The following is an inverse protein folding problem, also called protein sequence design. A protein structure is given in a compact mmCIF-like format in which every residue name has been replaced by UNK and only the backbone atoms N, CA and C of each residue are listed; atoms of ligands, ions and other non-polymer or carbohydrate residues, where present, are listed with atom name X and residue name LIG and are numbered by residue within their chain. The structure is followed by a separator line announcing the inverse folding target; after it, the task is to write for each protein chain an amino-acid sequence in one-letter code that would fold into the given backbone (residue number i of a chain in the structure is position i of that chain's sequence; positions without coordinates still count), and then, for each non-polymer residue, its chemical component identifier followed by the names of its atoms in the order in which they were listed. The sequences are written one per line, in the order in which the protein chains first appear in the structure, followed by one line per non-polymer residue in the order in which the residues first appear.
data_IF_017732038712
#
_entry.id   IF_017732038712
#
_cell.length_a   1.000
_cell.length_b   1.000
_cell.length_c   1.000
_cell.angle_alpha   90.00
_cell.angle_beta   90.00
_cell.angle_gamma   90.00
#
_symmetry.space_group_name_H-M   'P 1'
#
loop_
_entity.id
_entity.type
_entity.pdbx_description
1 polymer ?
#
# COMPACT_ATOMS: atom_id res chain seq x y z
N UNK A 1 8.27 8.11 42.61
CA UNK A 1 7.94 8.24 41.47
C UNK A 1 6.61 7.53 41.26
N UNK A 2 5.31 8.69 40.76
CA UNK A 2 3.96 8.15 40.96
C UNK A 2 3.83 7.12 39.27
N UNK A 3 3.29 6.08 39.71
CA UNK A 3 2.30 5.03 38.88
C UNK A 3 1.38 4.79 37.71
N UNK A 4 1.02 6.58 37.66
CA UNK A 4 0.61 7.03 36.72
C UNK A 4 1.23 7.55 35.48
N UNK A 5 2.18 7.40 35.26
CA UNK A 5 2.96 7.82 34.18
C UNK A 5 3.16 6.46 33.07
N UNK A 6 2.97 5.28 33.62
CA UNK A 6 3.00 3.98 33.01
C UNK A 6 1.72 3.56 32.02
N UNK A 7 0.92 4.29 32.00
CA UNK A 7 -0.84 4.29 31.19
C UNK A 7 -0.95 4.77 29.88
N UNK A 8 -0.31 5.67 29.60
CA UNK A 8 -0.41 6.46 28.36
C UNK A 8 -0.40 6.02 27.03
N UNK A 9 -1.33 5.54 26.43
CA UNK A 9 -1.04 4.61 24.96
C UNK A 9 -1.08 6.11 24.08
N UNK A 10 -0.42 5.56 23.46
CA UNK A 10 0.24 6.60 22.34
C UNK A 10 -0.34 5.80 20.89
N UNK A 11 -1.38 6.66 19.62
CA UNK A 11 -1.68 6.12 19.35
C UNK A 11 -1.25 6.53 17.58
N UNK A 12 -0.57 6.26 16.70
CA UNK A 12 0.12 7.04 15.63
C UNK A 12 -0.73 6.06 14.21
N UNK A 13 -1.38 6.71 13.59
CA UNK A 13 -2.31 6.10 12.34
C UNK A 13 -1.62 6.54 11.09
N UNK A 14 -1.36 5.88 10.53
CA UNK A 14 -0.94 5.21 9.31
C UNK A 14 -2.00 5.42 7.98
N UNK A 15 -1.50 6.17 7.16
CA UNK A 15 -2.91 6.10 6.03
C UNK A 15 -1.98 5.74 4.16
N UNK A 16 -1.68 4.56 4.37
CA UNK A 16 -1.66 4.05 2.92
C UNK A 16 -1.91 4.60 2.15
N UNK A 17 -1.11 5.29 0.62
CA UNK A 17 -2.17 5.59 -0.41
C UNK A 17 -1.15 4.57 -0.99
N UNK A 18 -1.61 3.97 -2.58
CA UNK A 18 -1.10 3.31 -3.62
C UNK A 18 -1.27 4.73 -4.58
N UNK A 19 0.31 4.53 -5.29
CA UNK A 19 -0.22 5.43 -6.27
C UNK A 19 -1.09 4.97 -7.28
N UNK A 20 -1.33 6.43 -8.27
CA UNK A 20 -2.14 5.97 -9.44
C UNK A 20 -1.92 5.09 -10.63
N UNK A 21 -2.24 4.86 -11.10
CA UNK A 21 -2.55 3.61 -12.56
C UNK A 21 -1.40 3.75 -13.80
N UNK A 22 -0.12 3.52 -13.20
CA UNK A 22 0.96 3.52 -14.89
C UNK A 22 -0.06 2.77 -15.85
N UNK A 23 0.18 3.70 -16.96
CA UNK A 23 -0.77 2.69 -18.07
C UNK A 23 0.62 2.88 -19.67
N UNK A 24 1.76 3.81 -19.17
CA UNK A 24 2.32 3.58 -19.93
C UNK A 24 3.77 2.10 -20.10
N UNK A 25 3.04 1.29 -19.35
CA UNK A 25 4.29 0.33 -18.93
C UNK A 25 4.08 -0.90 -19.98
N UNK A 26 2.94 -0.87 -20.79
CA UNK A 26 2.83 -1.83 -21.97
C UNK A 26 2.74 -3.11 -21.12
N UNK A 27 1.76 -3.01 -20.29
CA UNK A 27 1.61 -4.46 -19.14
C UNK A 27 3.02 -5.23 -19.10
N UNK A 28 4.20 -4.31 -18.92
CA UNK A 28 5.52 -4.56 -18.71
C UNK A 28 5.51 -5.01 -17.26
N UNK A 29 6.17 -5.50 -16.37
CA UNK A 29 6.71 -5.36 -15.30
C UNK A 29 7.91 -4.06 -14.88
N UNK A 30 7.65 -3.41 -14.00
CA UNK A 30 7.77 -1.45 -14.00
C UNK A 30 9.21 -1.79 -12.58
N UNK A 31 8.57 -2.50 -11.65
CA UNK A 31 9.46 -2.34 -10.19
C UNK A 31 9.51 -1.03 -9.97
N UNK A 32 10.92 -0.40 -9.73
CA UNK A 32 11.78 0.93 -9.36
C UNK A 32 11.65 1.90 -10.88
N UNK A 33 11.22 1.35 -12.25
CA UNK A 33 11.30 2.09 -13.00
C UNK A 33 10.60 3.30 -12.32
N UNK A 34 11.06 4.65 -12.51
CA UNK A 34 10.53 6.02 -12.84
C UNK A 34 9.99 6.51 -13.75
N UNK A 35 8.51 6.16 -14.32
CA UNK A 35 7.71 6.33 -14.92
C UNK A 35 6.59 7.00 -14.12
N UNK A 36 5.85 7.55 -15.40
CA UNK A 36 4.79 8.58 -14.83
C UNK A 36 3.49 7.77 -14.99
N UNK A 37 2.51 8.41 -13.75
CA UNK A 37 1.20 7.68 -13.30
C UNK A 37 -0.03 8.43 -14.02
N UNK A 38 -1.37 7.67 -14.69
CA UNK A 38 -2.55 8.14 -14.84
C UNK A 38 -3.07 9.23 -13.73
N UNK A 39 -3.09 10.51 -13.41
CA UNK A 39 -4.14 11.39 -12.37
C UNK A 39 -5.45 11.75 -13.17
N UNK A 40 -5.51 11.30 -14.66
CA UNK A 40 -6.91 11.94 -14.93
C UNK A 40 -8.19 11.71 -14.64
N UNK A 41 -8.43 11.03 -13.80
CA UNK A 41 -9.77 10.29 -12.78
C UNK A 41 -9.58 11.48 -11.55
N UNK A 42 -10.63 11.81 -11.87
CA UNK A 42 -11.10 13.20 -10.89
C UNK A 42 -11.73 12.61 -9.37
N UNK A 43 -12.76 11.91 -10.17
CA UNK A 43 -13.62 11.02 -9.55
C UNK A 43 -12.82 10.24 -7.87
N UNK A 44 -11.82 9.74 -8.39
CA UNK A 44 -11.17 8.41 -7.60
C UNK A 44 -10.40 9.63 -6.55
N UNK A 45 -9.87 10.80 -6.78
CA UNK A 45 -9.00 11.83 -6.16
C UNK A 45 -9.79 12.60 -5.00
N UNK A 46 -11.02 13.36 -5.59
CA UNK A 46 -12.07 14.13 -5.23
C UNK A 46 -12.61 12.46 -3.90
N UNK A 47 -12.60 11.37 -4.31
CA UNK A 47 -13.25 10.60 -2.88
C UNK A 47 -11.75 10.21 -2.10
N UNK A 48 -10.66 10.20 -2.81
CA UNK A 48 -9.33 10.36 -1.40
C UNK A 48 -9.32 11.40 -0.76
N UNK A 49 -9.19 12.51 -1.22
CA UNK A 49 -9.12 13.43 -0.30
C UNK A 49 -10.02 13.92 0.59
N UNK A 50 -11.32 13.19 0.88
CA UNK A 50 -12.55 13.19 1.47
C UNK A 50 -12.06 12.15 2.50
N UNK A 51 -11.39 10.91 2.25
CA UNK A 51 -11.40 10.03 3.83
C UNK A 51 -10.04 10.33 4.33
N UNK A 52 -9.17 10.71 3.73
CA UNK A 52 -7.81 10.91 4.37
C UNK A 52 -7.96 12.09 6.04
N UNK A 53 -7.21 12.15 6.80
CA UNK A 53 -6.96 12.86 7.62
C UNK A 53 -6.47 14.48 6.98
N UNK A 54 -7.45 15.74 7.52
CA UNK A 54 -6.88 16.96 7.24
C UNK A 54 -5.48 17.45 7.90
N UNK A 55 -5.28 16.86 8.87
CA UNK A 55 -3.80 16.98 9.26
C UNK A 55 -2.97 15.93 9.93
N UNK A 56 -1.77 16.12 8.69
CA UNK A 56 -1.37 14.82 8.95
C UNK A 56 0.34 14.80 8.18
N UNK A 57 0.77 14.51 8.77
CA UNK A 57 2.64 14.54 8.04
C UNK A 57 2.86 13.76 6.89
N UNK A 58 2.98 13.97 6.02
CA UNK A 58 3.72 13.11 4.81
C UNK A 58 4.43 12.60 4.17
N UNK A 59 4.77 11.69 3.40
CA UNK A 59 6.02 11.03 3.22
C UNK A 59 5.42 10.39 1.88
N UNK A 60 6.32 10.47 0.85
CA UNK A 60 5.91 9.52 -0.27
C UNK A 60 7.38 8.65 -0.64
N UNK A 61 7.33 7.76 -1.75
CA UNK A 61 8.54 7.18 -2.05
C UNK A 61 9.47 8.53 -3.46
N UNK A 62 10.59 8.03 -3.74
CA UNK A 62 11.30 8.27 -3.86
C UNK A 62 11.22 8.10 -5.74
N UNK A 63 10.24 7.56 -6.08
CA UNK A 63 9.74 7.74 -7.47
C UNK A 63 8.38 8.43 -7.89
N UNK A 64 8.29 9.06 -8.89
CA UNK A 64 7.77 10.12 -9.68
C UNK A 64 6.17 9.92 -9.49
N UNK A 65 5.49 8.92 -10.00
CA UNK A 65 4.11 8.74 -9.42
C UNK A 65 3.80 8.86 -8.16
N UNK A 66 4.68 8.67 -7.03
CA UNK A 66 4.09 8.87 -5.82
C UNK A 66 3.89 9.86 -5.68
N UNK A 67 4.84 11.01 -6.00
CA UNK A 67 4.51 12.07 -6.17
C UNK A 67 3.23 12.83 -6.63
N UNK A 68 3.00 12.56 -8.49
CA UNK A 68 1.91 13.17 -8.86
C UNK A 68 0.61 12.60 -8.63
N UNK A 69 0.36 11.47 -7.70
CA UNK A 69 -0.45 10.75 -6.78
C UNK A 69 -0.42 11.56 -5.78
N UNK A 70 -0.02 12.18 -4.65
CA UNK A 70 0.07 13.03 -3.85
C UNK A 70 -0.49 15.13 -4.54
N UNK A 71 -0.21 14.97 -5.47
CA UNK A 71 -0.65 16.57 -5.88
C UNK A 71 -2.08 16.19 -6.39
N UNK A 72 -1.95 15.11 -7.29
CA UNK A 72 -3.21 15.43 -7.71
C UNK A 72 -4.64 15.55 -6.38
N UNK A 73 -4.35 14.40 -5.49
CA UNK A 73 -4.66 14.24 -4.21
C UNK A 73 -5.15 16.12 -3.57
N UNK A 74 -4.10 16.70 -3.68
CA UNK A 74 -4.18 18.40 -3.19
C UNK A 74 -4.81 18.65 -4.39
N UNK A 75 -4.74 18.87 -5.31
CA UNK A 75 -5.62 19.05 -6.61
C UNK A 75 -7.42 19.18 -6.43
N UNK A 76 -7.35 17.83 -5.89
CA UNK A 76 -8.92 17.43 -5.19
C UNK A 76 -9.32 18.28 -4.21
N UNK A 77 -9.05 19.18 -3.20
CA UNK A 77 -9.09 19.82 -2.78
C UNK A 77 -8.55 19.61 -0.92
N UNK A 78 -7.82 18.80 -0.74
CA UNK A 78 -6.54 18.33 0.61
C UNK A 78 -5.93 19.84 0.45
N UNK A 79 -5.97 20.15 1.77
CA UNK A 79 -4.96 20.81 2.00
C UNK A 79 -3.48 20.35 1.89
N UNK A 80 -2.70 20.98 0.66
CA UNK A 80 -1.58 21.07 0.77
C UNK A 80 -0.49 20.81 1.81
N UNK A 81 -0.06 20.39 2.47
CA UNK A 81 1.13 20.58 3.79
C UNK A 81 2.38 21.36 2.79
N UNK A 82 2.50 21.80 3.99
CA UNK A 82 3.81 22.59 3.83
C UNK A 82 4.79 21.92 3.25
N UNK A 83 5.56 20.53 3.54
CA UNK A 83 6.37 19.58 3.02
C UNK A 83 5.97 18.54 2.81
N UNK A 84 6.16 17.43 2.26
CA UNK A 84 6.41 15.92 1.97
C UNK A 84 7.67 15.38 1.62
N UNK A 85 8.19 14.67 3.05
CA UNK A 85 9.11 13.84 3.21
C UNK A 85 9.44 13.06 2.12
N UNK A 86 10.62 12.78 1.63
CA UNK A 86 10.97 11.88 0.47
C UNK A 86 11.43 10.58 1.24
N UNK A 87 10.83 9.32 1.03
CA UNK A 87 11.53 8.46 2.36
C UNK A 87 12.12 7.05 0.95
N UNK A 88 13.14 6.55 0.74
CA UNK A 88 13.09 6.08 -0.27
C UNK A 88 13.03 4.64 -0.07
N UNK A 89 13.15 4.27 1.16
CA UNK A 89 12.93 2.87 1.56
C UNK A 89 11.41 2.97 1.95
N UNK A 90 10.58 3.72 0.87
CA UNK A 90 9.42 3.23 0.61
C UNK A 90 8.96 2.50 -0.99
N UNK A 91 10.22 2.67 -1.60
CA UNK A 91 10.43 2.48 -2.80
C UNK A 91 9.51 1.09 -2.86
N UNK A 92 8.96 0.90 -4.24
CA UNK A 92 8.76 -0.64 -4.50
C UNK A 92 9.83 -1.67 -4.78
N UNK A 93 9.79 -2.52 -4.99
CA UNK A 93 10.73 -4.18 -5.06
C UNK A 93 11.60 -3.87 -6.15
N UNK A 94 12.65 -3.46 -6.04
CA UNK A 94 13.53 -3.58 -6.64
C UNK A 94 13.35 -5.39 -7.82
N UNK A 95 12.51 -5.05 -8.69
CA UNK A 95 12.67 -6.12 -9.74
C UNK A 95 14.02 -6.57 -10.92
N UNK A 96 14.97 -5.92 -10.39
CA UNK A 96 15.99 -6.62 -11.26
C UNK A 96 15.54 -6.68 -12.67
N UNK A 97 16.49 -7.38 -13.27
CA UNK A 97 16.21 -8.02 -14.70
C UNK A 97 14.37 -8.85 -14.84
N UNK A 98 13.77 -8.89 -14.20
CA UNK A 98 12.36 -9.08 -14.39
C UNK A 98 11.34 -7.86 -15.15
N UNK A 99 12.48 -6.52 -14.85
CA UNK A 99 11.71 -5.54 -15.30
C UNK A 99 11.91 -5.23 -16.36
N UNK A 100 10.23 -4.77 -17.16
CA UNK A 100 10.50 -5.03 -18.68
C UNK A 100 9.68 -6.59 -19.36
N UNK A 101 9.88 -7.16 -18.47
CA UNK A 101 9.00 -8.45 -18.81
C UNK A 101 7.53 -8.51 -18.78
N UNK A 102 6.84 -9.07 -19.63
CA UNK A 102 5.06 -9.05 -19.98
C UNK A 102 5.53 -9.72 -18.41
N UNK A 103 4.00 -8.98 -17.77
CA UNK A 103 3.77 -9.56 -16.37
C UNK A 103 2.92 -10.61 -16.16
N UNK A 104 1.64 -10.60 -17.72
CA UNK A 104 0.86 -11.56 -17.73
C UNK A 104 1.33 -12.61 -17.99
N UNK A 105 3.04 -13.25 -19.23
CA UNK A 105 3.18 -14.25 -19.31
C UNK A 105 4.24 -14.41 -18.34
N UNK A 106 4.94 -13.50 -17.60
CA UNK A 106 5.59 -13.96 -16.40
C UNK A 106 4.89 -14.71 -15.19
N UNK A 107 3.78 -13.63 -14.97
CA UNK A 107 3.10 -14.73 -13.83
C UNK A 107 2.86 -15.91 -14.22
N UNK A 108 2.64 -16.11 -15.42
CA UNK A 108 1.95 -17.70 -16.19
C UNK A 108 3.33 -18.64 -15.92
N UNK A 109 4.24 -17.88 -15.59
CA UNK A 109 5.09 -19.26 -15.47
C UNK A 109 5.54 -19.54 -13.84
N UNK A 110 4.92 -19.11 -13.65
CA UNK A 110 5.02 -19.24 -11.90
C UNK A 110 4.17 -20.58 -11.36
N UNK A 111 4.43 -21.23 -10.47
CA UNK A 111 3.58 -22.04 -9.55
C UNK A 111 2.33 -21.59 -9.07
N UNK A 112 1.31 -21.88 -9.21
CA UNK A 112 -0.19 -22.04 -9.23
C UNK A 112 -0.08 -21.61 -7.54
N UNK A 113 -0.87 -20.33 -7.39
CA UNK A 113 -0.87 -19.88 -5.81
C UNK A 113 0.08 -19.30 -5.31
N UNK A 114 0.84 -18.40 -6.60
CA UNK A 114 1.87 -17.38 -5.95
C UNK A 114 0.82 -16.39 -5.93
N UNK A 115 1.31 -15.38 -4.49
CA UNK A 115 0.57 -14.08 -4.06
C UNK A 115 1.48 -13.29 -4.91
N UNK A 116 2.81 -13.72 -5.43
CA UNK A 116 3.89 -12.43 -5.61
C UNK A 116 4.81 -12.83 -6.65
N UNK A 117 5.47 -12.08 -7.53
CA UNK A 117 6.59 -12.51 -8.09
C UNK A 117 7.49 -13.71 -8.22
N UNK A 118 7.48 -14.27 -6.81
CA UNK A 118 8.62 -15.46 -6.58
C UNK A 118 8.43 -15.83 -4.82
N UNK A 119 9.16 -16.77 -4.44
CA UNK A 119 9.09 -16.79 -2.84
C UNK A 119 9.37 -15.55 -2.24
N UNK A 120 9.48 -15.71 -0.67
CA UNK A 120 9.50 -14.10 -0.50
C UNK A 120 10.84 -14.03 -0.60
N UNK A 121 11.72 -14.89 -0.13
CA UNK A 121 13.37 -15.01 -0.10
C UNK A 121 14.05 -15.24 -1.34
N UNK A 122 13.28 -15.16 -2.71
CA UNK A 122 13.74 -15.17 -3.52
C UNK A 122 14.27 -13.88 -4.23
N UNK A 123 15.54 -13.49 -4.62
CA UNK A 123 15.73 -11.61 -5.35
C UNK A 123 15.29 -12.00 -6.95
N UNK A 124 14.93 -11.57 -6.78
CA UNK A 124 15.00 -10.93 -8.54
C UNK A 124 16.67 -10.99 -8.97
N UNK A 125 16.69 -11.70 -10.50
CA UNK A 125 18.69 -11.19 -11.23
C UNK A 125 18.64 -10.03 -10.72
N UNK A 126 19.62 -9.45 -10.27
CA UNK A 126 20.19 -8.19 -9.53
C UNK A 126 19.22 -7.17 -8.76
N UNK A 127 18.42 -7.56 -8.29
CA UNK A 127 16.76 -6.64 -7.91
C UNK A 127 17.43 -7.72 -6.32
N UNK A 128 15.84 -7.23 -5.36
CA UNK A 128 15.88 -7.20 -4.24
C UNK A 128 14.71 -8.72 -4.27
N UNK A 129 14.85 -9.65 -3.31
CA UNK A 129 13.67 -10.01 -2.29
C UNK A 129 12.62 -9.30 -2.12
N UNK A 130 10.99 -10.06 -2.10
CA UNK A 130 10.28 -9.30 -0.70
C UNK A 130 10.89 -9.13 0.73
N UNK A 131 11.75 -10.18 0.87
CA UNK A 131 12.25 -10.09 2.42
C UNK A 131 12.68 -8.94 2.43
N UNK A 132 13.70 -8.51 1.50
CA UNK A 132 14.79 -7.21 1.62
C UNK A 132 13.33 -6.11 1.29
N UNK A 133 12.65 -5.77 0.76
CA UNK A 133 11.75 -4.92 0.90
C UNK A 133 10.73 -4.79 1.93
N UNK A 134 10.42 -5.66 2.50
CA UNK A 134 10.00 -5.67 3.75
C UNK A 134 10.62 -5.20 5.27
N UNK A 135 11.72 -5.74 5.19
CA UNK A 135 13.09 -5.76 6.11
C UNK A 135 12.92 -3.58 5.96
N UNK A 136 13.66 -3.37 4.51
CA UNK A 136 13.87 -2.16 4.69
C UNK A 136 12.50 -1.11 5.23
N UNK A 137 11.65 -1.36 4.83
CA UNK A 137 10.10 -0.75 5.09
C UNK A 137 9.79 -0.74 6.40
N UNK A 138 9.74 -2.28 7.20
CA UNK A 138 9.25 -1.74 8.15
C UNK A 138 10.64 -1.47 9.35
N UNK A 139 11.68 -1.22 9.01
CA UNK A 139 12.78 -0.27 9.61
C UNK A 139 12.62 1.38 9.53
N UNK A 140 11.93 1.51 8.19
CA UNK A 140 11.26 2.62 7.55
C UNK A 140 10.21 3.57 8.75
N UNK A 141 9.29 2.59 8.58
CA UNK A 141 7.83 2.74 9.81
C UNK A 141 8.09 2.96 10.77
N UNK A 142 8.97 1.60 11.89
CA UNK A 142 9.55 1.87 13.11
C UNK A 142 10.16 3.15 13.10
N UNK A 143 11.05 3.66 12.89
CA UNK A 143 11.84 5.02 12.92
C UNK A 143 10.55 6.36 12.57
N UNK A 144 9.95 6.19 11.89
CA UNK A 144 8.91 7.07 11.33
C UNK A 144 7.83 7.48 12.65
N UNK A 145 7.84 5.91 12.68
CA UNK A 145 6.45 6.06 13.75
C UNK A 145 6.62 6.41 15.25
N UNK A 146 8.33 6.41 15.80
CA UNK A 146 8.89 7.23 17.26
C UNK A 146 8.95 8.95 16.78
N UNK A 147 8.96 8.89 15.38
CA UNK A 147 9.92 10.37 15.16
C UNK A 147 8.24 11.27 14.88
N UNK A 148 7.43 10.50 15.07
CA UNK A 148 5.48 11.09 14.55
C UNK A 148 4.93 10.49 15.25
N UNK A 149 5.35 10.11 16.32
CA UNK A 149 4.22 9.76 17.58
C UNK A 149 2.84 10.26 17.77
N UNK A 150 2.08 9.83 18.08
CA UNK A 150 0.24 10.51 17.99
C UNK A 150 -0.06 11.28 16.64
N UNK A 151 0.57 11.11 16.25
CA UNK A 151 0.43 12.15 14.30
C UNK A 151 -0.65 11.10 13.95
N UNK A 152 -1.31 11.71 13.09
CA UNK A 152 -2.29 10.99 10.98
C UNK A 152 -0.72 10.83 10.46
N UNK A 153 -0.08 10.06 9.76
CA UNK A 153 1.23 9.76 8.90
C UNK A 153 0.16 9.06 7.41
N UNK A 154 0.22 10.50 6.68
CA UNK A 154 -0.51 10.05 5.26
C UNK A 154 1.25 8.90 4.23
N UNK A 155 1.34 8.68 3.62
CA UNK A 155 2.41 7.21 3.22
C UNK A 155 1.74 7.15 1.50
N UNK A 156 2.44 8.08 0.50
CA UNK A 156 1.66 7.39 -0.87
C UNK A 156 3.18 6.63 -1.54
N UNK A 157 2.87 5.33 -1.63
CA UNK A 157 3.78 4.41 -2.00
C UNK A 157 3.20 3.25 -2.94
N UNK A 158 3.47 2.20 -2.41
CA UNK A 158 3.31 1.00 -4.01
C UNK A 158 2.64 0.12 -3.52
N UNK A 159 2.20 -0.86 -4.31
CA UNK A 159 1.65 -2.14 -3.76
C UNK A 159 2.68 -3.26 -2.79
N UNK A 160 3.70 -3.38 -3.23
CA UNK A 160 4.81 -4.25 -2.01
C UNK A 160 4.87 -3.68 -0.80
N UNK A 161 5.11 -2.30 -1.15
CA UNK A 161 5.37 -1.31 0.01
C UNK A 161 4.12 -1.56 1.13
N UNK A 162 3.00 -1.37 0.67
CA UNK A 162 1.86 -1.43 0.99
C UNK A 162 1.54 -2.87 1.45
N UNK A 163 2.05 -3.64 1.31
CA UNK A 163 1.76 -5.33 1.37
C UNK A 163 2.75 -5.62 2.37
N UNK A 164 4.63 -5.06 2.24
CA UNK A 164 5.20 -5.12 3.41
C UNK A 164 4.68 -4.50 5.08
N UNK A 165 4.33 -3.12 4.92
CA UNK A 165 3.11 -3.17 5.79
C UNK A 165 1.93 -3.44 6.73
N UNK A 166 1.33 -4.21 6.24
CA UNK A 166 0.47 -5.10 6.39
C UNK A 166 1.09 -6.01 6.84
N UNK A 167 1.88 -6.55 6.29
CA UNK A 167 2.51 -7.92 7.06
C UNK A 167 3.40 -7.43 8.31
N UNK A 168 3.84 -6.45 8.54
CA UNK A 168 4.66 -5.85 9.85
C UNK A 168 3.14 -5.74 10.92
N UNK A 169 2.13 -5.36 10.28
CA UNK A 169 0.84 -4.82 11.25
C UNK A 169 0.26 -6.52 11.62
N UNK A 170 0.66 -7.47 10.69
CA UNK A 170 -0.03 -8.89 11.24
C UNK A 170 0.82 -9.83 12.45
N UNK A 171 1.95 -9.15 13.00
CA UNK A 171 2.73 -9.76 13.51
C UNK A 171 4.14 -9.73 13.01
N UNK A 172 4.42 -9.04 11.74
CA UNK A 172 5.38 -9.32 11.51
C UNK A 172 5.82 -10.36 10.70
N UNK A 173 4.73 -11.18 9.80
CA UNK A 173 4.36 -12.33 8.97
C UNK A 173 4.64 -11.12 7.62
N UNK A 174 5.36 -11.33 6.54
CA UNK A 174 5.50 -10.87 5.35
C UNK A 174 4.66 -11.63 4.47
N UNK A 175 4.23 -12.70 4.22
CA UNK A 175 3.45 -13.64 3.96
C UNK A 175 2.12 -13.69 4.21
N UNK A 176 1.70 -12.92 5.27
CA UNK A 176 0.47 -12.51 5.08
C UNK A 176 -0.11 -11.48 4.20
N UNK A 177 0.83 -10.55 4.74
CA UNK A 177 1.01 -9.03 3.57
C UNK A 177 0.55 -9.34 2.34
N UNK A 178 0.64 -10.26 1.63
CA UNK A 178 1.08 -10.42 -0.10
C UNK A 178 -0.49 -11.05 -0.05
N UNK A 179 -1.16 -11.31 1.06
CA UNK A 179 -2.40 -12.28 0.42
C UNK A 179 -3.43 -11.16 0.37
N UNK A 180 -2.84 -9.80 0.18
CA UNK A 180 -4.24 -9.17 0.19
C UNK A 180 -3.55 -8.20 -1.35
N UNK A 181 -4.81 -7.46 -1.77
CA UNK A 181 -4.59 -6.84 -2.88
C UNK A 181 -4.42 -5.57 -2.54
N UNK A 182 -3.77 -4.69 -3.04
CA UNK A 182 -4.13 -3.24 -3.34
C UNK A 182 -3.76 -2.74 -4.71
N UNK A 183 -5.48 -1.97 -4.59
CA UNK A 183 -5.09 -1.21 -6.03
C UNK A 183 -4.54 -0.13 -6.11
N UNK A 184 -4.27 0.74 -7.06
CA UNK A 184 -3.97 2.09 -7.61
C UNK A 184 -5.07 2.73 -6.56
N UNK A 185 -4.84 3.99 -5.79
CA UNK A 185 -5.59 4.97 -5.27
C UNK A 185 -5.83 4.32 -4.24
N UNK A 186 -5.96 3.05 -4.24
CA UNK A 186 -6.54 2.36 -3.12
C UNK A 186 -6.39 3.17 -1.35
N UNK A 187 -6.78 3.14 -0.25
CA UNK A 187 -6.17 3.47 1.11
C UNK A 187 -6.28 2.03 1.97
N UNK A 188 -4.82 2.18 2.70
CA UNK A 188 -4.73 0.99 3.49
C UNK A 188 -4.80 1.89 4.84
N UNK A 189 -5.04 1.83 6.14
CA UNK A 189 -5.25 1.97 7.37
C UNK A 189 -4.65 1.30 8.37
N UNK A 190 -3.11 1.69 8.95
CA UNK A 190 -2.48 0.64 10.30
C UNK A 190 -2.92 2.07 11.25
N UNK A 191 -3.22 1.55 13.06
CA UNK A 191 -3.26 1.62 13.39
C UNK A 191 -2.14 1.64 14.83
N UNK A 192 -0.89 1.81 15.08
CA UNK A 192 -0.15 1.63 16.24
C UNK A 192 -0.66 2.46 17.60
N UNK A 193 -0.60 1.34 18.38
CA UNK A 193 -1.00 1.49 19.69
C UNK A 193 0.56 1.28 20.83
N UNK A 194 1.20 1.88 21.15
CA UNK A 194 2.47 2.29 21.81
C UNK A 194 2.21 2.81 23.01
N UNK A 195 2.71 2.18 24.27
CA UNK A 195 3.14 2.56 25.71
C UNK A 195 4.27 1.87 25.80
N UNK A 196 4.66 2.32 26.99
CA UNK A 196 6.81 1.84 27.98
C UNK A 196 6.32 -0.16 27.41
N UNK A 197 4.68 -0.65 27.58
CA UNK A 197 5.08 -2.11 28.14
C UNK A 197 4.06 -2.50 27.20
N UNK A 198 3.58 -1.50 25.78
CA UNK A 198 2.69 -2.93 24.68
C UNK A 198 3.20 -1.33 23.56
N UNK A 199 3.34 -2.74 22.32
CA UNK A 199 3.21 -2.33 21.10
C UNK A 199 2.71 -3.46 20.19
N UNK A 200 1.59 -2.50 20.01
CA UNK A 200 0.28 -3.50 19.28
C UNK A 200 -0.36 -2.54 17.59
N UNK A 201 -0.41 -3.80 16.53
CA UNK A 201 -1.27 -3.07 15.63
C UNK A 201 -2.37 -3.21 15.33
N UNK A 202 -3.16 -2.43 14.69
CA UNK A 202 -4.50 -2.78 13.96
C UNK A 202 -4.77 -2.28 12.69
N UNK A 203 -5.51 -3.10 11.99
CA UNK A 203 -5.83 -2.94 10.84
C UNK A 203 -6.87 -1.93 10.60
N UNK A 204 -7.71 -0.85 11.06
CA UNK A 204 -8.92 -0.47 10.40
C UNK A 204 -9.52 -0.60 9.23
N UNK A 205 -8.86 -0.39 8.37
CA UNK A 205 -9.28 -1.09 6.40
C UNK A 205 -7.83 -1.25 6.02
N UNK A 206 -8.44 -2.00 4.39
CA UNK A 206 -7.12 -2.30 3.75
C UNK A 206 -7.89 -2.70 2.53
N UNK A 207 -7.18 -1.75 1.64
CA UNK A 207 -7.46 -1.41 0.08
C UNK A 207 -9.18 -0.72 -0.14
N UNK A 208 -9.19 -0.23 1.03
CA UNK A 208 -10.32 0.95 1.00
C UNK A 208 -10.39 1.64 -0.72
N UNK A 209 -11.01 1.52 -0.78
CA UNK A 209 -11.36 2.20 -2.44
C UNK A 209 -12.78 3.04 -2.14
N UNK A 210 -12.50 4.33 -2.23
CA UNK A 210 -13.64 5.58 -1.33
C UNK A 210 -14.86 5.71 -2.41
N UNK A 211 -13.90 5.99 -3.94
CA UNK A 211 -15.18 5.64 -5.13
C UNK A 211 -16.06 4.55 -5.40
N UNK A 212 -16.14 3.61 -4.85
CA UNK A 212 -17.02 2.82 -5.08
C UNK A 212 -18.44 2.66 -3.82
N UNK A 213 -18.01 3.35 -3.10
CA UNK A 213 -19.47 3.80 -2.29
C UNK A 213 -20.19 4.80 -2.63
N UNK A 214 -20.07 5.75 -3.86
CA UNK A 214 -20.71 6.59 -4.69
C UNK A 214 -21.33 5.17 -5.49
N UNK A 215 -22.80 5.60 -5.20
CA UNK A 215 -24.04 4.92 -5.83
C UNK A 215 -23.65 4.41 -7.66
N UNK A 216 -23.17 5.09 -8.35
CA UNK A 216 -22.45 5.17 -9.48
C UNK A 216 -21.37 4.03 -9.59
N UNK A 217 -20.71 3.36 -9.09
CA UNK A 217 -19.97 2.59 -8.58
C UNK A 217 -20.71 1.14 -8.19
N UNK A 218 -21.36 1.47 -6.98
CA UNK A 218 -22.57 0.29 -6.22
C UNK A 218 -22.67 -0.50 -7.25
N UNK A 219 -23.33 0.28 -8.93
CA UNK A 219 -24.15 -0.58 -9.76
C UNK A 219 -23.38 -1.50 -10.13
N UNK A 220 -21.84 -1.30 -10.27
CA UNK A 220 -20.55 -2.05 -11.09
C UNK A 220 -20.54 -3.26 -10.48
N UNK A 221 -20.61 -3.32 -9.00
CA UNK A 221 -20.31 -4.28 -8.04
C UNK A 221 -21.50 -4.97 -7.26
N UNK A 222 -22.81 -5.16 -8.26
CA UNK A 222 -23.62 -6.18 -7.52
C UNK A 222 -22.98 -7.51 -7.88
N UNK A 223 -22.95 -8.17 -6.98
CA UNK A 223 -23.02 -9.53 -6.55
C UNK A 223 -22.53 -10.47 -7.81
N UNK A 224 -22.25 -11.01 -8.51
CA UNK A 224 -22.61 -11.89 -9.55
C UNK A 224 -23.46 -12.66 -8.75
N UNK A 225 -24.32 -12.74 -9.57
CA UNK A 225 -25.54 -14.24 -9.19
C UNK A 225 -24.63 -15.38 -8.56
N UNK A 226 -25.54 -15.94 -7.73
CA UNK A 226 -25.02 -17.16 -7.44
C UNK A 226 -24.16 -18.29 -8.64
N UNK A 227 -23.03 -18.51 -8.43
CA UNK A 227 -22.50 -18.83 -9.45
C UNK A 227 -22.75 -20.56 -9.78
N UNK A 228 -23.40 -20.96 -10.76
CA UNK A 228 -23.64 -22.05 -10.89
C UNK A 228 -23.13 -22.97 -11.00
N UNK A 229 -22.81 -23.81 -9.94
CA UNK A 229 -21.43 -24.53 -9.41
C UNK A 229 -22.37 -25.86 -11.03
N UNK A 230 -20.97 -25.95 -11.94
CA UNK A 230 -21.98 -27.26 -12.62
C UNK A 230 -21.98 -28.45 -11.86
N UNK A 231 -22.79 -28.96 -11.48
CA UNK A 231 -23.30 -30.27 -11.07
C UNK A 231 -22.33 -31.31 -11.92
N UNK A 232 -20.79 -32.14 -11.11
CA UNK A 232 -20.20 -32.35 -11.76
C UNK A 232 -20.28 -34.23 -11.50
N UNK A 233 -20.87 -34.50 -12.87
CA UNK A 233 -21.01 -35.81 -13.01
C UNK A 233 -20.23 -37.01 -12.43
N UNK A 234 -20.09 -37.59 -11.05
CA UNK A 234 -19.30 -38.62 -10.53
C UNK A 234 -19.74 -39.66 -11.38
N UNK A 235 -19.40 -40.12 -12.55
CA UNK A 235 -19.32 -42.04 -12.57
C UNK A 235 -18.50 -42.75 -12.45
#
# INVERSE_FOLDING_TARGET
MSNADKSKVVTTRWWWVRHAPVRSDGGNIYGQKDIECDTSDREVFDAVAKILPRTAVWYASNLMRTHQTAEAIWAAGFPKPASMAKEAAFAEQHLGRWQGMNRAAFLASRPVGSHWFADINEPAPDGESFMDLYTRVCRAIVRIDVAEAGKDVIAVGHGGTIKAAVGLALGGQPERGLAFDIDNCSVTRLDHFASADTSLWRLPMVNQQPWIADAKHAAMHQPAGPEVVPENKLA
#
